data_IF_409322073973
#
_entry.id   IF_409322073973
#
_cell.length_a   1.000
_cell.length_b   1.000
_cell.length_c   1.000
_cell.angle_alpha   90.00
_cell.angle_beta   90.00
_cell.angle_gamma   90.00
#
_symmetry.space_group_name_H-M   'P 1'
#
loop_
_entity.id
_entity.type
_entity.pdbx_description
1 polymer ?
#
# COMPACT_ATOMS: atom_id res chain seq x y z
N UNK A 1 -0.42 -35.33 39.60
CA UNK A 1 -0.49 -34.14 40.11
C UNK A 1 0.84 -33.52 39.55
N UNK A 2 0.90 -33.18 38.09
CA UNK A 2 1.76 -32.23 37.52
C UNK A 2 1.85 -31.25 37.16
N UNK A 3 2.60 -30.17 38.15
CA UNK A 3 2.81 -28.95 37.78
C UNK A 3 3.61 -28.60 36.87
N UNK A 4 3.25 -28.03 35.35
CA UNK A 4 4.35 -27.07 34.71
C UNK A 4 4.60 -25.91 34.94
N UNK A 5 5.49 -25.94 34.83
CA UNK A 5 6.34 -24.87 35.39
C UNK A 5 6.28 -23.45 33.99
N UNK A 6 5.59 -22.66 34.11
CA UNK A 6 4.93 -21.92 33.08
C UNK A 6 6.14 -20.37 33.07
N UNK A 7 7.51 -21.13 33.02
CA UNK A 7 8.60 -19.91 32.75
C UNK A 7 9.40 -20.19 31.73
N UNK A 8 9.46 -21.12 30.81
CA UNK A 8 10.00 -21.17 29.41
C UNK A 8 9.49 -20.49 28.04
N UNK A 9 8.92 -19.50 28.08
CA UNK A 9 8.11 -18.33 27.30
C UNK A 9 8.63 -16.70 27.55
N UNK A 10 9.58 -16.74 28.48
CA UNK A 10 9.87 -15.12 28.50
C UNK A 10 11.10 -14.79 27.46
N UNK A 11 11.75 -15.91 26.68
CA UNK A 11 12.75 -15.89 25.83
C UNK A 11 12.66 -15.34 24.73
N UNK A 12 11.55 -14.89 23.83
CA UNK A 12 11.44 -14.38 22.79
C UNK A 12 11.87 -12.96 22.78
N UNK A 13 13.23 -12.18 22.80
CA UNK A 13 13.26 -10.91 23.08
C UNK A 13 13.03 -10.86 21.31
N UNK A 14 12.89 -9.21 21.19
CA UNK A 14 13.25 -8.48 20.10
C UNK A 14 13.88 -8.81 18.97
N UNK A 15 12.84 -9.62 18.06
CA UNK A 15 13.64 -10.24 16.33
C UNK A 15 14.49 -9.32 15.79
N UNK A 16 14.10 -8.04 16.50
CA UNK A 16 14.52 -6.65 15.34
C UNK A 16 16.54 -6.85 15.51
N UNK A 17 16.76 -7.93 16.87
CA UNK A 17 18.12 -7.94 17.20
C UNK A 17 19.01 -8.91 16.62
N UNK A 18 18.30 -10.15 15.61
CA UNK A 18 19.13 -11.31 14.90
C UNK A 18 19.32 -10.53 13.59
N UNK A 19 20.40 -10.13 13.03
CA UNK A 19 21.33 -10.06 11.90
C UNK A 19 21.43 -11.20 10.83
N UNK A 20 21.42 -12.48 11.28
CA UNK A 20 21.92 -13.80 10.60
C UNK A 20 20.38 -14.13 10.30
N UNK A 21 19.57 -13.44 9.44
CA UNK A 21 18.62 -13.97 8.69
C UNK A 21 19.51 -14.71 7.31
N UNK A 22 20.04 -16.05 7.15
CA UNK A 22 20.52 -16.46 5.75
C UNK A 22 19.92 -15.78 4.36
N UNK A 23 20.95 -15.71 3.51
CA UNK A 23 20.55 -14.63 1.91
C UNK A 23 19.97 -15.52 1.28
N UNK A 24 18.43 -15.68 1.31
CA UNK A 24 18.04 -16.85 0.95
C UNK A 24 16.19 -16.13 0.46
N UNK A 25 15.82 -15.06 1.01
CA UNK A 25 14.36 -14.63 1.05
C UNK A 25 14.58 -13.51 1.44
N UNK A 26 14.63 -12.51 0.20
CA UNK A 26 14.25 -11.42 0.93
C UNK A 26 12.97 -10.62 0.81
N UNK A 27 12.39 -10.56 1.34
CA UNK A 27 11.08 -10.26 1.82
C UNK A 27 10.66 -8.83 0.98
N UNK A 28 9.91 -8.97 -0.36
CA UNK A 28 9.94 -7.74 -1.72
C UNK A 28 8.51 -7.36 -1.09
N UNK A 29 7.82 -7.32 -0.06
CA UNK A 29 6.67 -7.11 0.73
C UNK A 29 5.39 -6.49 0.36
N UNK A 30 4.90 -5.47 0.02
CA UNK A 30 3.82 -5.08 -0.88
C UNK A 30 4.58 -3.92 -2.01
N UNK A 31 4.43 -3.90 -2.87
CA UNK A 31 4.76 -2.86 -4.02
C UNK A 31 3.96 -2.25 -5.04
N UNK A 32 3.53 -0.96 -4.68
CA UNK A 32 2.46 0.03 -5.16
C UNK A 32 2.88 0.79 -6.42
N UNK A 33 2.31 0.86 -7.26
CA UNK A 33 2.93 1.88 -8.04
C UNK A 33 2.16 2.50 -9.20
N UNK A 34 1.86 4.01 -9.09
CA UNK A 34 0.94 4.42 -9.97
C UNK A 34 2.32 6.27 -10.78
N UNK A 35 1.51 6.44 -12.23
CA UNK A 35 1.78 7.28 -13.10
C UNK A 35 0.55 7.79 -13.60
N UNK A 36 1.07 9.23 -13.54
CA UNK A 36 -0.03 10.50 -14.32
C UNK A 36 0.45 10.23 -15.56
N UNK A 37 -0.31 10.10 -17.09
CA UNK A 37 -0.34 11.00 -17.77
C UNK A 37 -1.28 11.65 -17.92
N UNK A 38 -1.58 12.29 -19.62
CA UNK A 38 -2.38 13.73 -19.88
C UNK A 38 -3.37 13.74 -19.25
N UNK A 39 -4.12 12.13 -19.68
CA UNK A 39 -5.42 12.25 -19.46
C UNK A 39 -6.16 11.14 -18.78
N UNK A 40 -5.62 11.02 -17.44
CA UNK A 40 -5.51 9.62 -16.39
C UNK A 40 -4.49 9.47 -15.72
N UNK A 41 -4.85 8.62 -15.23
CA UNK A 41 -3.33 7.82 -14.24
C UNK A 41 -3.43 6.30 -14.50
N UNK A 42 -2.10 5.61 -14.14
CA UNK A 42 -1.89 4.14 -14.30
C UNK A 42 -1.55 3.79 -13.04
N UNK A 43 -2.21 2.84 -13.12
CA UNK A 43 -2.02 2.20 -10.63
C UNK A 43 -1.80 0.45 -11.09
N UNK A 44 -0.28 0.13 -10.36
CA UNK A 44 0.00 -1.59 -10.25
C UNK A 44 0.01 -1.71 -8.82
N UNK A 45 -0.35 -2.85 -8.70
CA UNK A 45 0.07 -3.48 -7.45
C UNK A 45 0.63 -5.03 -7.52
N UNK A 46 1.54 -5.57 -6.90
CA UNK A 46 1.61 -7.06 -6.68
C UNK A 46 0.55 -7.65 -5.98
N UNK A 47 0.01 -9.04 -6.24
CA UNK A 47 -0.69 -9.77 -5.59
C UNK A 47 -0.33 -10.72 -4.15
N UNK A 48 0.86 -10.31 -3.85
CA UNK A 48 1.04 -10.72 -2.45
C UNK A 48 0.55 -10.53 -1.16
N UNK A 49 0.26 -11.37 -0.78
CA UNK A 49 -0.32 -10.61 1.20
C UNK A 49 0.52 -11.66 1.49
N UNK A 50 1.22 -11.44 2.82
CA UNK A 50 2.65 -12.24 3.77
C UNK A 50 1.54 -12.26 5.03
N UNK A 51 1.71 -12.90 5.92
CA UNK A 51 1.63 -12.84 7.77
C UNK A 51 2.24 -13.31 8.37
N UNK A 52 3.43 -12.89 8.87
CA UNK A 52 4.86 -12.97 9.73
C UNK A 52 5.37 -13.68 9.67
N UNK A 53 6.32 -14.34 9.98
CA UNK A 53 7.42 -15.23 9.68
C UNK A 53 7.54 -16.80 10.40
N UNK A 54 7.58 -17.53 9.47
CA UNK A 54 7.30 -19.00 10.09
C UNK A 54 8.69 -20.05 9.73
N UNK A 55 9.00 -20.43 11.13
CA UNK A 55 10.38 -21.13 11.03
C UNK A 55 9.92 -22.65 10.22
N UNK A 56 10.59 -22.87 9.46
CA UNK A 56 11.04 -24.27 8.64
C UNK A 56 11.65 -24.97 9.35
N UNK A 57 10.81 -26.31 9.70
CA UNK A 57 11.67 -27.71 10.87
C UNK A 57 12.25 -28.26 9.34
N UNK A 58 11.89 -28.06 8.51
CA UNK A 58 11.88 -28.72 7.47
C UNK A 58 13.35 -28.35 6.13
N UNK A 59 13.87 -26.79 6.19
CA UNK A 59 14.63 -26.47 5.62
C UNK A 59 15.57 -25.64 6.70
N UNK A 60 16.11 -26.92 7.01
CA UNK A 60 17.31 -26.73 8.20
C UNK A 60 17.34 -25.19 9.04
N UNK A 61 16.10 -24.94 9.42
CA UNK A 61 15.75 -24.11 10.52
C UNK A 61 15.51 -22.91 9.99
N UNK A 62 15.16 -22.56 8.50
CA UNK A 62 15.11 -21.25 8.35
C UNK A 62 13.83 -20.51 8.60
N UNK A 63 14.22 -19.37 8.66
CA UNK A 63 12.69 -18.56 8.92
C UNK A 63 12.69 -17.74 7.73
N UNK A 64 11.32 -18.15 7.14
CA UNK A 64 10.97 -17.32 6.02
C UNK A 64 9.27 -17.18 6.25
N UNK A 65 9.53 -15.92 5.27
CA UNK A 65 7.89 -15.27 5.15
C UNK A 65 6.70 -16.11 4.92
N UNK A 66 5.52 -16.18 5.76
CA UNK A 66 4.42 -16.72 4.97
C UNK A 66 3.68 -16.08 4.25
N UNK A 67 3.35 -16.60 2.88
CA UNK A 67 2.66 -16.10 2.01
C UNK A 67 1.14 -16.64 1.91
N UNK A 68 0.34 -16.20 2.80
CA UNK A 68 -1.22 -16.20 2.84
C UNK A 68 -1.94 -16.32 1.93
N UNK A 69 -1.57 -15.35 0.80
CA UNK A 69 -2.97 -15.46 -0.45
C UNK A 69 -1.45 -14.65 -1.72
N UNK A 70 -1.91 -15.36 -2.41
CA UNK A 70 -0.96 -14.79 -3.72
C UNK A 70 -1.89 -13.75 -4.52
N UNK A 71 -3.04 -13.86 -4.68
CA UNK A 71 -4.08 -13.41 -5.74
C UNK A 71 -4.52 -12.30 -4.89
N UNK A 72 -4.40 -11.40 -3.70
CA UNK A 72 -5.10 -10.06 -3.10
C UNK A 72 -5.14 -9.15 -4.01
N UNK A 73 -6.05 -8.41 -4.12
CA UNK A 73 -6.16 -7.05 -4.86
C UNK A 73 -6.42 -6.11 -3.52
N UNK A 74 -5.43 -5.08 -3.73
CA UNK A 74 -4.86 -4.33 -3.09
C UNK A 74 -5.52 -3.18 -3.32
N UNK A 75 -5.73 -2.74 -4.63
CA UNK A 75 -6.82 -1.82 -5.04
C UNK A 75 -8.16 -1.45 -4.54
N UNK A 76 -8.15 -0.46 -4.60
CA UNK A 76 -9.59 -0.28 -3.51
C UNK A 76 -10.43 0.71 -4.41
N UNK A 77 -11.93 0.15 -5.05
CA UNK A 77 -12.42 1.54 -5.46
C UNK A 77 -13.04 2.61 -4.90
N UNK A 78 -12.96 3.91 -4.71
CA UNK A 78 -13.27 4.72 -3.42
C UNK A 78 -14.84 5.31 -4.12
N UNK A 79 -14.09 5.59 -5.54
CA UNK A 79 -15.99 6.37 -5.87
C UNK A 79 -15.80 5.89 -7.58
N UNK A 80 -16.41 6.20 -8.61
CA UNK A 80 -16.16 5.90 -9.98
C UNK A 80 -15.30 5.60 -10.90
N UNK A 81 -13.99 6.84 -10.49
CA UNK A 81 -12.57 7.03 -11.08
C UNK A 81 -12.19 7.43 -10.30
N UNK A 82 -12.06 7.18 -8.64
CA UNK A 82 -11.22 7.01 -7.68
C UNK A 82 -10.89 5.71 -7.23
N UNK A 83 -9.45 5.40 -7.19
CA UNK A 83 -9.14 4.64 -6.49
C UNK A 83 -7.87 4.51 -5.22
N UNK A 84 -7.72 3.80 -4.17
CA UNK A 84 -7.02 3.39 -3.48
C UNK A 84 -6.15 2.38 -3.93
N UNK A 85 -4.68 2.83 -3.70
CA UNK A 85 -3.68 1.45 -3.37
C UNK A 85 -3.50 1.58 -2.10
N UNK A 86 -3.37 0.44 -1.52
CA UNK A 86 -3.39 0.01 0.01
C UNK A 86 -1.80 -0.62 0.73
N UNK A 87 -1.07 -0.36 1.50
CA UNK A 87 -0.16 -0.73 2.33
C UNK A 87 0.06 -0.78 3.29
N UNK A 88 0.79 -1.26 4.20
CA UNK A 88 0.56 -1.54 5.66
C UNK A 88 -0.45 -2.82 6.35
N UNK A 89 -0.96 -2.75 6.94
CA UNK A 89 -2.47 -3.51 7.57
C UNK A 89 -2.80 -3.87 7.16
N UNK A 90 -3.11 -5.23 6.38
CA UNK A 90 -3.94 -5.34 5.55
C UNK A 90 -5.80 -4.85 6.26
N UNK A 91 -6.02 -5.10 7.17
CA UNK A 91 -7.29 -5.23 7.75
C UNK A 91 -7.42 -3.48 8.32
N UNK A 92 -6.33 -3.00 8.63
CA UNK A 92 -6.22 -1.83 9.24
C UNK A 92 -7.02 -0.45 7.58
N UNK A 93 -6.23 -0.59 6.73
CA UNK A 93 -5.96 0.08 5.24
C UNK A 93 -7.10 -0.48 4.85
N UNK A 94 -7.80 -1.40 4.71
CA UNK A 94 -9.12 -1.89 4.24
C UNK A 94 -10.24 -1.35 5.03
N UNK A 95 -10.56 -0.91 6.05
CA UNK A 95 -11.34 -0.19 7.01
C UNK A 95 -11.16 0.83 6.88
N UNK A 96 -10.22 1.59 6.62
CA UNK A 96 -9.99 3.28 6.15
C UNK A 96 -10.90 3.60 4.80
N UNK A 97 -10.24 2.28 4.11
CA UNK A 97 -11.00 2.19 2.37
C UNK A 97 -12.08 2.54 2.60
N UNK A 98 -13.18 1.40 3.25
CA UNK A 98 -14.48 1.32 3.40
C UNK A 98 -15.33 2.47 4.02
N UNK A 99 -14.34 3.05 4.86
CA UNK A 99 -15.00 4.15 6.03
C UNK A 99 -15.18 5.64 4.91
N UNK A 100 -14.08 5.95 3.69
CA UNK A 100 -13.78 6.71 3.20
C UNK A 100 -14.48 6.56 1.91
N UNK A 101 -15.09 5.47 1.40
CA UNK A 101 -15.85 5.10 0.87
C UNK A 101 -17.71 5.46 0.85
N UNK A 102 -17.74 5.18 1.82
CA UNK A 102 -18.82 5.76 2.33
C UNK A 102 -19.24 6.88 2.71
N UNK A 103 -18.27 7.81 3.20
CA UNK A 103 -17.95 9.32 3.31
C UNK A 103 -18.39 9.77 1.95
N UNK A 104 -17.35 9.15 0.87
CA UNK A 104 -17.82 10.02 -0.57
C UNK A 104 -19.41 9.34 -1.11
N UNK A 105 -19.50 8.26 -1.04
CA UNK A 105 -21.13 7.93 -1.42
C UNK A 105 -22.00 8.91 -1.06
N UNK A 106 -21.77 9.28 0.46
CA UNK A 106 -22.65 10.38 1.24
C UNK A 106 -22.21 12.04 0.60
N UNK A 107 -21.39 12.19 0.19
CA UNK A 107 -20.98 13.54 -0.04
C UNK A 107 -21.19 13.58 -1.18
N UNK A 108 -21.64 12.53 -2.17
CA UNK A 108 -21.74 12.63 -3.63
C UNK A 108 -23.58 12.77 -3.79
N UNK A 109 -23.79 12.64 -3.16
CA UNK A 109 -25.54 12.38 -2.89
C UNK A 109 -25.87 13.91 -2.17
N UNK A 110 -25.38 14.19 -1.22
CA UNK A 110 -25.22 16.01 -0.94
C UNK A 110 -24.84 16.79 -1.50
N UNK A 111 -24.17 16.40 -2.52
CA UNK A 111 -23.07 17.74 -3.50
C UNK A 111 -23.89 17.35 -4.92
N UNK A 112 -24.63 16.70 -4.71
CA UNK A 112 -25.41 15.98 -6.10
C UNK A 112 -24.43 16.09 -7.36
N UNK A 113 -23.39 15.77 -7.49
CA UNK A 113 -21.95 15.66 -8.06
C UNK A 113 -20.76 14.15 -7.30
N UNK A 114 -20.18 14.25 -8.79
CA UNK A 114 -18.88 13.09 -8.67
C UNK A 114 -18.01 13.69 -7.95
N UNK A 115 -17.47 13.24 -6.65
CA UNK A 115 -16.31 13.46 -5.56
C UNK A 115 -14.80 13.81 -6.57
N UNK A 116 -14.07 14.59 -6.19
CA UNK A 116 -13.02 14.90 -6.54
C UNK A 116 -11.74 13.95 -6.41
N UNK A 117 -10.51 13.56 -6.74
CA UNK A 117 -9.95 12.92 -6.54
C UNK A 117 -8.88 14.11 -5.22
N UNK A 118 -9.03 15.26 -5.24
CA UNK A 118 -8.46 15.90 -3.94
C UNK A 118 -9.31 15.41 -3.08
N UNK A 119 -10.84 15.35 -2.79
CA UNK A 119 -11.79 15.25 -1.85
C UNK A 119 -11.31 14.27 -1.27
N UNK A 120 -11.60 12.97 -2.20
CA UNK A 120 -10.90 11.68 -1.84
C UNK A 120 -9.94 11.21 -0.80
N UNK A 121 -8.92 11.90 -1.66
CA UNK A 121 -7.36 12.38 -0.85
C UNK A 121 -7.45 12.66 0.64
N UNK A 122 -8.15 14.02 0.62
CA UNK A 122 -8.04 14.57 1.95
C UNK A 122 -9.34 13.75 2.93
N UNK A 123 -9.98 12.80 2.53
CA UNK A 123 -11.03 12.37 3.43
C UNK A 123 -10.01 10.62 4.15
N UNK A 124 -9.62 10.13 3.07
CA UNK A 124 -8.17 9.29 3.39
C UNK A 124 -7.11 9.60 4.31
N UNK A 125 -6.40 10.93 4.17
CA UNK A 125 -5.50 11.31 5.18
C UNK A 125 -6.27 12.19 6.16
N UNK A 126 -7.26 12.28 6.38
CA UNK A 126 -8.20 13.36 8.06
C UNK A 126 -7.99 11.78 8.73
N UNK A 127 -8.89 10.21 8.16
CA UNK A 127 -8.20 9.57 9.04
C UNK A 127 -7.02 8.81 9.22
N UNK A 128 -6.16 8.47 8.57
CA UNK A 128 -4.64 7.94 8.33
C UNK A 128 -4.60 9.11 9.86
N UNK A 129 -4.45 10.74 9.24
CA UNK A 129 -3.31 11.03 10.08
C UNK A 129 -4.15 11.56 11.83
N UNK A 130 -5.28 11.12 12.36
CA UNK A 130 -5.86 11.09 13.02
C UNK A 130 -5.65 10.17 14.24
N UNK A 131 -5.47 8.90 13.62
CA UNK A 131 -5.29 6.92 13.94
C UNK A 131 -4.00 7.02 13.59
N UNK A 132 -2.74 7.87 13.62
CA UNK A 132 -1.72 8.09 12.43
C UNK A 132 -0.77 6.72 14.06
N UNK A 133 -0.95 6.69 14.89
CA UNK A 133 0.02 6.13 16.11
C UNK A 133 -1.03 4.65 16.23
N UNK A 134 -1.93 4.48 15.74
CA UNK A 134 -3.31 3.32 16.43
C UNK A 134 -2.90 2.25 14.93
N UNK A 135 -2.84 2.71 13.62
CA UNK A 135 -3.36 2.24 12.28
C UNK A 135 -1.82 1.87 11.62
N UNK A 136 -1.22 1.36 11.11
CA UNK A 136 -0.43 0.96 10.34
C UNK A 136 -0.96 1.12 8.71
N UNK A 137 -1.08 2.14 7.86
CA UNK A 137 -1.87 2.92 6.87
C UNK A 137 -0.34 3.48 6.06
N UNK A 138 -0.58 3.07 5.19
CA UNK A 138 0.11 3.87 3.58
C UNK A 138 -0.51 3.65 2.85
N UNK A 139 -1.21 4.44 2.36
CA UNK A 139 -2.23 4.87 0.91
C UNK A 139 -1.34 5.27 -0.32
N UNK A 140 -2.24 5.46 -1.37
CA UNK A 140 -2.08 6.09 -2.60
C UNK A 140 -2.92 6.53 -3.05
N UNK A 141 -4.02 7.34 -3.17
CA UNK A 141 -5.35 7.97 -3.64
C UNK A 141 -4.54 8.32 -5.23
N UNK A 142 -5.64 7.53 -6.33
CA UNK A 142 -4.78 7.77 -7.66
C UNK A 142 -6.76 8.04 -8.35
N UNK A 143 -7.03 8.86 -9.44
CA UNK A 143 -8.06 9.03 -9.87
C UNK A 143 -7.98 10.06 -11.25
N UNK A 144 -8.82 10.35 -12.12
CA UNK A 144 -9.64 11.54 -12.82
C UNK A 144 -10.67 12.14 -12.57
N UNK A 145 -10.51 13.35 -12.08
CA UNK A 145 -11.94 13.97 -12.27
C UNK A 145 -12.02 15.38 -13.36
N UNK A 146 -13.08 15.95 -13.73
CA UNK A 146 -13.10 16.91 -14.49
C UNK A 146 -12.70 18.63 -14.06
N UNK A 147 -11.93 18.73 -12.94
CA UNK A 147 -11.08 19.71 -13.06
C UNK A 147 -9.80 19.79 -12.51
N UNK A 148 -9.17 18.38 -13.23
CA UNK A 148 -7.90 18.62 -12.92
C UNK A 148 -7.32 17.22 -13.77
N UNK A 149 -8.10 16.46 -13.87
CA UNK A 149 -7.41 15.80 -14.93
C UNK A 149 -6.94 14.67 -13.69
N UNK A 150 -5.69 13.74 -14.45
CA UNK A 150 -5.54 12.54 -14.02
C UNK A 150 -4.62 13.03 -12.60
N UNK A 151 -4.81 12.83 -11.38
CA UNK A 151 -4.30 13.45 -10.36
C UNK A 151 -4.13 12.05 -9.07
N UNK A 152 -2.63 12.08 -8.67
CA UNK A 152 -1.98 11.02 -7.80
C UNK A 152 -1.79 11.85 -6.50
N UNK A 153 -1.93 11.09 -5.19
CA UNK A 153 -2.00 11.61 -3.71
C UNK A 153 -1.58 10.98 -3.25
N UNK A 154 -0.34 10.69 -2.48
CA UNK A 154 0.69 10.02 -1.74
C UNK A 154 0.30 10.36 0.06
N UNK A 155 0.02 9.41 0.58
CA UNK A 155 -0.40 8.94 2.06
C UNK A 155 0.44 8.26 2.91
N UNK A 156 1.49 8.75 3.07
CA UNK A 156 2.58 7.67 3.91
C UNK A 156 2.36 7.38 5.39
N UNK A 157 2.85 6.81 5.32
CA UNK A 157 2.50 6.28 7.19
C UNK A 157 3.07 7.56 7.73
N UNK A 158 2.04 8.37 8.45
CA UNK A 158 1.72 9.92 9.26
C UNK A 158 1.19 10.59 8.67
N UNK A 159 0.39 10.24 8.07
CA UNK A 159 -0.89 10.93 7.44
C UNK A 159 -0.72 12.47 6.59
N UNK A 160 0.46 12.82 6.30
CA UNK A 160 0.66 13.25 5.19
C UNK A 160 -0.06 13.00 4.02
N UNK A 161 -0.27 14.25 3.47
CA UNK A 161 -0.71 14.22 1.60
C UNK A 161 0.03 14.99 1.25
N UNK A 162 0.70 13.96 -0.06
CA UNK A 162 1.51 14.90 -1.26
C UNK A 162 1.23 14.61 -2.71
N UNK A 163 1.36 15.82 -3.74
CA UNK A 163 0.81 15.32 -4.71
C UNK A 163 1.94 14.81 -5.65
N UNK A 164 2.03 13.82 -6.47
CA UNK A 164 3.45 13.53 -7.34
C UNK A 164 2.58 12.88 -8.68
N UNK A 165 3.66 13.15 -9.68
CA UNK A 165 2.72 13.30 -11.17
C UNK A 165 3.40 11.46 -10.80
N UNK A 166 4.22 10.56 -10.41
CA UNK A 166 4.18 9.10 -9.93
C UNK A 166 4.86 9.31 -8.90
N UNK A 167 4.32 7.55 -8.47
CA UNK A 167 4.96 7.54 -6.77
C UNK A 167 4.72 5.90 -7.13
N UNK A 168 5.40 5.48 -6.10
CA UNK A 168 6.21 3.62 -5.34
C UNK A 168 5.45 3.85 -4.02
N UNK A 169 5.36 2.76 -3.54
CA UNK A 169 5.35 2.46 -2.03
C UNK A 169 5.10 1.24 -1.63
N UNK A 170 4.86 0.67 -0.24
CA UNK A 170 4.82 -0.46 0.44
C UNK A 170 5.93 -0.66 0.59
N UNK A 171 6.68 -1.94 1.56
CA UNK A 171 7.95 -2.62 1.71
C UNK A 171 8.78 -2.66 0.36
N UNK A 172 8.02 -3.06 -0.57
CA UNK A 172 8.95 -3.41 -1.77
C UNK A 172 9.79 -2.22 -2.59
N UNK A 173 8.55 -0.93 -1.97
CA UNK A 173 9.25 0.13 -3.26
C UNK A 173 10.86 0.04 -3.09
N UNK A 174 11.47 0.06 -1.78
CA UNK A 174 13.00 -0.02 -2.32
C UNK A 174 13.75 -0.38 -3.50
N UNK A 175 12.84 -1.66 -3.75
CA UNK A 175 13.79 -2.59 -4.62
C UNK A 175 13.91 -1.67 -6.33
N UNK A 176 12.83 -0.90 -6.32
CA UNK A 176 12.43 -0.30 -7.53
C UNK A 176 12.93 1.22 -8.02
N UNK A 177 13.35 1.75 -6.89
CA UNK A 177 13.53 3.28 -7.13
C UNK A 177 14.63 3.21 -8.32
N UNK A 178 15.59 2.48 -7.94
CA UNK A 178 16.79 2.33 -9.46
C UNK A 178 15.91 2.17 -10.66
N UNK A 179 15.04 1.47 -10.86
CA UNK A 179 14.10 1.30 -11.99
C UNK A 179 13.47 2.54 -12.40
N UNK A 180 12.95 3.57 -11.07
CA UNK A 180 11.77 4.14 -11.43
C UNK A 180 13.14 5.53 -12.17
N UNK A 181 13.82 5.80 -11.15
CA UNK A 181 14.76 6.67 -11.32
C UNK A 181 15.46 6.76 -12.97
N UNK A 182 15.50 5.73 -13.67
CA UNK A 182 16.11 5.87 -14.66
C UNK A 182 14.81 5.50 -16.23
N UNK A 183 13.76 5.13 -15.74
CA UNK A 183 12.80 4.93 -16.64
C UNK A 183 12.28 6.31 -16.69
N UNK A 184 11.18 6.46 -15.54
CA UNK A 184 10.64 7.31 -15.89
C UNK A 184 11.04 8.94 -16.61
N UNK A 185 10.00 9.57 -17.19
CA UNK A 185 9.98 10.37 -17.59
C UNK A 185 8.71 11.66 -17.22
N UNK A 186 9.11 12.73 -17.53
CA UNK A 186 7.57 13.49 -17.53
C UNK A 186 6.70 13.76 -18.86
N UNK A 187 5.42 13.46 -18.67
CA UNK A 187 4.24 13.20 -19.63
C UNK A 187 4.50 12.37 -20.52
N UNK A 188 5.01 10.84 -20.11
CA UNK A 188 4.53 9.92 -20.69
C UNK A 188 3.26 9.78 -21.31
N UNK A 189 3.67 8.75 -22.36
CA UNK A 189 2.04 8.44 -23.31
C UNK A 189 1.26 7.29 -22.53
N UNK A 190 0.14 7.33 -22.38
CA UNK A 190 -0.63 6.23 -21.34
C UNK A 190 -0.01 4.45 -21.69
N UNK A 191 0.56 3.97 -22.92
CA UNK A 191 0.98 3.24 -23.39
C UNK A 191 3.03 3.22 -22.68
N UNK A 192 3.39 3.91 -22.52
CA UNK A 192 4.51 4.31 -21.56
C UNK A 192 4.37 4.09 -20.64
N UNK A 193 3.01 4.92 -19.98
CA UNK A 193 3.08 4.41 -18.32
C UNK A 193 2.88 3.25 -18.05
N UNK A 194 1.74 2.26 -18.89
CA UNK A 194 1.11 0.93 -18.63
C UNK A 194 2.83 0.06 -18.40
N UNK A 195 3.22 0.55 -19.87
CA UNK A 195 4.84 -0.43 -19.84
C UNK A 195 5.62 -0.01 -18.44
N UNK A 196 5.48 1.16 -17.98
CA UNK A 196 6.62 1.65 -16.95
C UNK A 196 6.05 0.42 -15.39
N UNK A 197 4.87 0.86 -15.26
CA UNK A 197 4.10 0.19 -14.43
C UNK A 197 3.72 -1.28 -14.63
N UNK A 198 4.06 -1.73 -15.51
CA UNK A 198 4.02 -3.50 -15.46
C UNK A 198 5.17 -4.44 -15.19
N UNK A 199 6.40 -3.43 -15.66
CA UNK A 199 7.96 -3.96 -15.51
C UNK A 199 8.19 -3.96 -14.24
N UNK A 200 8.19 -2.72 -13.59
CA UNK A 200 8.46 -2.06 -12.10
C UNK A 200 7.61 -2.89 -11.31
#
# INVERSE_FOLDING_TARGET
>A
MLAADYKAFDGIGDLSQHPDAAPGEISTGTTLFACQFDSGVVIGADSRTSSGYVISFLDNLRIRTYVVNRVTDKLTPLAKNIFCCRSGSAADTQKVADIVRYQLDFHRVQMNREPTVLEAAVACRSICYSYRDDLTVGLFVAGWDEVLGGQIYSIPLGGMLIRQPAVTGGSGSTYIYGYFDREYKPNMKKEECASFVSTG
#
